data_IF_922961189888
#
_entry.id   IF_922961189888
#
_cell.length_a   1.000
_cell.length_b   1.000
_cell.length_c   1.000
_cell.angle_alpha   90.00
_cell.angle_beta   90.00
_cell.angle_gamma   90.00
#
_symmetry.space_group_name_H-M   'P 1'
#
loop_
_entity.id
_entity.type
_entity.pdbx_description
1 polymer ?
#
# COMPACT_ATOMS: atom_id res chain seq x y z
N UNK A 1 -57.18 -19.23 26.46
CA UNK A 1 -56.37 -18.91 25.25
C UNK A 1 -55.88 -17.35 25.41
N UNK A 2 -55.41 -16.83 26.31
CA UNK A 2 -55.19 -15.50 26.38
C UNK A 2 -53.95 -15.10 25.52
N UNK A 3 -53.96 -13.98 24.46
CA UNK A 3 -53.27 -13.45 23.82
C UNK A 3 -52.87 -11.89 24.26
N UNK A 4 -51.13 -11.98 24.54
CA UNK A 4 -50.25 -11.00 25.32
C UNK A 4 -49.76 -10.18 23.92
N UNK A 5 -49.44 -9.68 23.15
CA UNK A 5 -48.37 -8.47 22.16
C UNK A 5 -47.23 -7.96 23.25
N UNK A 6 -46.05 -8.57 22.73
CA UNK A 6 -45.10 -8.04 22.97
C UNK A 6 -44.73 -6.70 22.64
N UNK A 7 -44.74 -5.85 23.66
CA UNK A 7 -44.37 -4.52 23.43
C UNK A 7 -42.63 -4.65 22.69
N UNK A 8 -42.19 -3.99 21.69
CA UNK A 8 -40.49 -3.84 20.68
C UNK A 8 -40.76 -2.13 22.22
N UNK A 9 -39.23 -2.06 22.31
CA UNK A 9 -39.25 -0.93 22.73
C UNK A 9 -38.18 -0.24 22.18
N UNK A 10 -38.56 1.46 21.97
CA UNK A 10 -37.53 2.29 21.07
C UNK A 10 -36.20 2.01 21.32
N UNK A 11 -35.47 1.86 20.43
CA UNK A 11 -34.12 3.35 20.48
C UNK A 11 -34.57 4.04 19.38
N UNK A 12 -33.63 5.20 19.84
CA UNK A 12 -33.72 6.20 18.86
C UNK A 12 -32.17 6.92 18.63
N UNK A 13 -32.45 7.36 17.62
CA UNK A 13 -31.09 8.52 17.27
C UNK A 13 -29.91 7.96 17.58
N UNK A 14 -29.12 7.75 16.08
CA UNK A 14 -28.60 9.33 15.31
C UNK A 14 -27.91 9.18 13.85
N UNK A 15 -28.18 10.32 12.67
CA UNK A 15 -27.80 10.40 11.90
C UNK A 15 -26.63 10.82 12.11
N UNK A 16 -25.45 10.04 11.36
CA UNK A 16 -24.46 11.38 10.64
C UNK A 16 -24.20 10.43 9.77
N UNK A 17 -24.63 11.68 8.66
CA UNK A 17 -23.73 12.20 7.47
C UNK A 17 -22.36 12.64 7.43
N UNK A 18 -21.43 12.08 6.71
CA UNK A 18 -20.17 12.59 6.81
C UNK A 18 -19.75 12.24 5.29
N UNK A 19 -19.70 13.46 4.83
CA UNK A 19 -19.21 13.40 2.79
C UNK A 19 -17.68 12.90 2.83
N UNK A 20 -17.31 11.83 2.33
CA UNK A 20 -16.26 11.82 1.74
C UNK A 20 -15.91 13.19 0.50
N UNK A 21 -15.36 14.08 0.92
CA UNK A 21 -14.49 14.90 -0.15
C UNK A 21 -13.72 14.28 -1.04
N UNK A 22 -13.79 14.33 -2.18
CA UNK A 22 -12.46 14.27 -3.21
C UNK A 22 -11.55 15.09 -2.80
N UNK A 23 -10.24 14.95 -2.21
CA UNK A 23 -9.28 15.48 -2.09
C UNK A 23 -8.10 15.25 -3.13
N UNK A 24 -7.79 16.14 -4.21
CA UNK A 24 -6.38 15.94 -4.95
C UNK A 24 -5.73 16.99 -3.99
N UNK A 25 -5.05 16.41 -3.07
CA UNK A 25 -3.74 17.28 -2.66
C UNK A 25 -2.17 16.43 -3.19
N UNK A 26 -1.90 17.34 -4.17
CA UNK A 26 -0.49 17.69 -4.70
C UNK A 26 0.06 18.17 -3.49
N UNK A 27 1.08 17.36 -2.26
CA UNK A 27 1.95 18.11 -2.00
C UNK A 27 3.38 19.21 -3.06
N UNK A 28 2.77 19.82 -2.84
CA UNK A 28 3.81 21.41 -3.18
C UNK A 28 4.68 22.16 -2.56
N UNK A 29 5.75 21.07 -2.06
CA UNK A 29 7.02 21.39 -1.39
C UNK A 29 7.55 22.75 -2.17
N UNK A 30 6.98 23.81 -2.07
CA UNK A 30 7.53 25.59 -2.88
C UNK A 30 7.77 26.19 -1.77
N UNK A 31 8.66 26.40 -1.30
CA UNK A 31 8.91 27.56 0.05
C UNK A 31 9.81 28.54 -0.67
N UNK A 32 9.55 29.75 -1.27
CA UNK A 32 9.99 31.22 -1.43
C UNK A 32 8.95 32.10 -0.49
N UNK A 33 10.44 32.37 0.80
CA UNK A 33 8.60 33.35 1.53
C UNK A 33 10.00 34.41 2.31
N UNK A 34 9.96 35.50 1.62
CA UNK A 34 10.21 36.90 2.20
C UNK A 34 10.03 37.13 3.47
N UNK A 35 10.80 37.44 4.27
CA UNK A 35 10.59 38.28 5.89
C UNK A 35 9.49 39.28 5.63
N UNK A 36 8.78 39.20 7.16
CA UNK A 36 8.33 40.47 7.96
C UNK A 36 8.04 39.79 8.90
N UNK A 37 8.64 40.87 10.41
CA UNK A 37 8.38 40.36 11.04
C UNK A 37 7.22 40.11 12.27
N UNK A 38 7.24 39.03 13.37
CA UNK A 38 6.98 39.73 14.86
C UNK A 38 7.62 38.78 15.46
N UNK A 39 8.43 39.09 16.56
CA UNK A 39 9.43 38.10 17.34
C UNK A 39 8.14 36.55 18.15
N UNK A 40 8.57 35.75 17.36
CA UNK A 40 8.49 34.70 18.66
C UNK A 40 9.89 34.35 18.54
N UNK A 41 10.39 33.49 19.40
CA UNK A 41 11.53 32.77 20.09
C UNK A 41 12.27 31.93 18.97
N UNK A 42 13.28 32.35 18.73
CA UNK A 42 14.43 31.56 17.91
C UNK A 42 14.22 29.80 18.08
N UNK A 43 13.79 29.41 17.34
CA UNK A 43 13.36 27.81 17.29
C UNK A 43 14.08 27.54 16.87
N UNK A 44 15.11 27.56 16.91
CA UNK A 44 16.85 27.21 16.13
C UNK A 44 17.47 25.43 16.38
N UNK A 45 16.66 24.98 18.05
CA UNK A 45 16.87 23.53 17.97
C UNK A 45 15.58 22.89 17.69
N UNK A 46 15.03 23.19 16.45
CA UNK A 46 13.94 22.16 16.00
C UNK A 46 14.02 21.77 14.47
N UNK A 47 15.33 21.51 13.85
CA UNK A 47 15.60 21.47 12.96
C UNK A 47 16.93 19.91 12.75
N UNK A 48 16.81 19.41 14.37
CA UNK A 48 18.08 18.67 14.56
C UNK A 48 17.36 17.25 15.11
N UNK A 49 15.79 17.05 14.24
CA UNK A 49 15.22 15.89 14.97
C UNK A 49 14.48 15.14 13.71
N UNK A 50 14.56 16.13 12.48
CA UNK A 50 14.36 15.09 11.33
C UNK A 50 15.64 14.74 10.15
N UNK A 51 15.83 13.19 10.62
CA UNK A 51 16.88 12.31 9.78
C UNK A 51 17.18 13.02 8.51
N UNK A 52 17.58 12.73 8.11
CA UNK A 52 17.92 12.75 6.24
C UNK A 52 16.74 12.41 5.35
N UNK A 53 15.89 12.72 5.24
CA UNK A 53 14.84 12.43 3.74
C UNK A 53 15.55 11.92 2.57
N UNK A 54 15.27 10.77 2.09
CA UNK A 54 16.33 10.32 0.97
C UNK A 54 15.01 10.27 -0.01
N UNK A 55 14.75 10.41 -1.14
CA UNK A 55 13.59 10.44 -2.13
C UNK A 55 14.11 10.27 -3.34
N UNK A 56 13.63 8.69 -3.85
CA UNK A 56 13.75 7.95 -5.31
C UNK A 56 12.33 7.73 -6.04
N UNK A 57 12.56 7.80 -7.18
CA UNK A 57 11.23 7.47 -7.71
C UNK A 57 11.65 7.41 -9.08
N UNK A 58 10.92 5.69 -9.19
CA UNK A 58 10.62 4.82 -10.22
C UNK A 58 9.45 4.73 -11.38
N UNK A 59 9.80 3.81 -12.46
CA UNK A 59 9.10 3.42 -12.95
C UNK A 59 7.86 2.27 -12.09
N UNK A 60 6.62 2.32 -12.90
CA UNK A 60 5.87 1.58 -12.44
C UNK A 60 5.52 -0.14 -13.86
N UNK A 61 5.90 -1.31 -13.18
CA UNK A 61 5.83 -2.74 -14.20
C UNK A 61 4.79 -2.96 -14.09
N UNK A 62 4.10 -3.52 -15.43
CA UNK A 62 3.50 -4.52 -15.35
C UNK A 62 3.24 -6.01 -14.75
N UNK A 63 2.47 -6.74 -14.68
CA UNK A 63 2.28 -7.79 -14.07
C UNK A 63 3.19 -9.25 -15.15
N UNK A 64 3.63 -10.04 -14.90
CA UNK A 64 4.28 -11.41 -15.83
C UNK A 64 6.12 -11.08 -15.49
N UNK A 65 6.27 -12.13 -16.05
CA UNK A 65 7.64 -12.40 -16.30
C UNK A 65 8.47 -11.31 -17.03
N UNK A 66 7.78 -10.87 -17.77
CA UNK A 66 8.69 -9.68 -19.03
C UNK A 66 7.93 -8.18 -18.67
N UNK A 67 7.48 -8.26 -17.50
CA UNK A 67 6.81 -7.16 -17.25
C UNK A 67 7.04 -5.49 -17.88
N UNK A 68 5.73 -5.09 -18.68
CA UNK A 68 5.72 -4.12 -19.37
C UNK A 68 5.47 -2.88 -18.34
N UNK A 69 6.09 -1.74 -19.12
CA UNK A 69 6.48 -0.50 -18.33
C UNK A 69 4.86 0.15 -18.66
N UNK A 70 4.36 0.35 -17.37
CA UNK A 70 3.18 0.95 -17.12
C UNK A 70 3.01 2.60 -17.27
N UNK A 71 3.80 2.29 -16.46
CA UNK A 71 3.85 4.26 -15.69
C UNK A 71 5.17 4.32 -15.73
N UNK A 72 5.78 5.41 -16.18
CA UNK A 72 7.39 6.35 -16.41
C UNK A 72 7.47 6.84 -14.97
N UNK A 73 7.94 6.96 -14.19
CA UNK A 73 8.78 7.53 -13.28
C UNK A 73 7.37 7.99 -12.49
N UNK A 74 6.23 7.04 -12.00
CA UNK A 74 4.97 6.91 -11.16
C UNK A 74 5.05 6.59 -9.60
N UNK A 75 5.84 6.10 -9.41
CA UNK A 75 6.54 5.90 -7.81
C UNK A 75 7.57 6.36 -6.93
N UNK A 76 6.83 6.97 -6.07
CA UNK A 76 7.88 7.63 -5.27
C UNK A 76 7.85 6.77 -3.94
N UNK A 77 9.15 6.96 -3.73
CA UNK A 77 9.32 6.15 -1.96
C UNK A 77 10.55 7.39 -1.37
N UNK A 78 10.21 7.90 -0.15
CA UNK A 78 10.62 8.17 0.60
C UNK A 78 11.20 7.59 2.17
N UNK A 79 12.33 7.67 2.22
CA UNK A 79 13.34 6.92 3.41
C UNK A 79 13.59 8.06 5.05
N UNK A 80 13.46 7.61 5.83
CA UNK A 80 14.33 8.04 7.00
C UNK A 80 14.85 6.63 7.28
N UNK A 81 15.70 7.21 8.66
CA UNK A 81 15.91 6.28 9.42
C UNK A 81 15.10 5.27 9.87
N UNK A 82 13.97 5.70 10.03
CA UNK A 82 12.42 5.21 10.83
C UNK A 82 11.58 4.11 9.97
N UNK A 83 11.60 4.85 8.82
CA UNK A 83 9.88 5.10 8.21
C UNK A 83 10.52 4.82 6.62
N UNK A 84 9.41 4.35 5.54
CA UNK A 84 9.43 4.32 4.21
C UNK A 84 7.71 5.12 3.75
N UNK A 85 7.78 5.79 2.99
CA UNK A 85 6.55 6.65 2.88
C UNK A 85 6.77 6.41 1.53
N UNK A 86 5.75 5.52 1.01
CA UNK A 86 5.63 5.88 -0.82
C UNK A 86 4.24 5.66 -1.16
N UNK A 87 4.02 6.57 -2.63
CA UNK A 87 3.26 6.57 -3.21
C UNK A 87 3.25 5.88 -5.00
N UNK A 88 2.49 5.78 -5.43
CA UNK A 88 2.11 4.91 -6.56
C UNK A 88 0.85 5.30 -7.46
N UNK A 89 1.47 5.73 -8.34
CA UNK A 89 0.20 6.52 -9.34
C UNK A 89 0.39 5.44 -10.51
N UNK A 90 -0.84 5.27 -11.67
CA UNK A 90 -0.75 4.08 -12.64
C UNK A 90 -1.87 4.15 -13.58
N UNK A 91 -2.13 3.95 -14.33
CA UNK A 91 -3.80 3.86 -14.80
C UNK A 91 -4.43 2.94 -14.45
N UNK A 92 -5.69 3.22 -14.22
CA UNK A 92 -6.66 1.90 -13.75
C UNK A 92 -6.66 1.15 -14.54
N UNK A 93 -6.27 -0.23 -14.38
CA UNK A 93 -6.63 -1.50 -15.05
C UNK A 93 -7.78 -1.82 -15.61
N UNK A 94 -7.88 -1.87 -16.40
CA UNK A 94 -9.50 -1.70 -16.90
C UNK A 94 -10.10 -3.17 -16.41
N UNK A 95 -11.17 -3.68 -16.63
CA UNK A 95 -11.57 -4.90 -15.72
C UNK A 95 -11.99 -5.93 -17.20
N UNK A 96 -11.16 -7.55 -17.18
CA UNK A 96 -11.01 -8.30 -18.10
C UNK A 96 -9.44 -8.18 -18.68
N UNK A 97 -8.86 -6.92 -18.66
CA UNK A 97 -7.31 -6.53 -19.83
C UNK A 97 -6.67 -6.88 -18.62
N UNK A 98 -6.16 -7.56 -17.53
CA UNK A 98 -4.78 -8.01 -16.30
C UNK A 98 -5.45 -9.21 -16.05
N UNK A 99 -3.68 -10.05 -15.75
CA UNK A 99 -3.99 -11.25 -14.82
C UNK A 99 -4.38 -11.16 -13.64
N UNK A 100 -5.50 -11.72 -13.57
CA UNK A 100 -6.63 -11.84 -11.76
C UNK A 100 -5.65 -12.82 -11.35
N UNK A 101 -6.07 -12.30 -10.12
CA UNK A 101 -4.74 -13.31 -8.65
C UNK A 101 -6.00 -14.30 -8.81
N UNK A 102 -5.00 -15.78 -8.67
CA UNK A 102 -5.63 -17.00 -8.19
C UNK A 102 -4.95 -17.67 -6.79
N UNK A 103 -5.31 -17.49 -6.08
CA UNK A 103 -5.29 -18.08 -4.42
C UNK A 103 -5.97 -19.51 -4.63
N UNK A 104 -5.35 -20.67 -3.64
CA UNK A 104 -5.80 -21.82 -3.53
C UNK A 104 -7.87 -21.69 -3.31
N UNK A 105 -7.99 -22.67 -4.41
CA UNK A 105 -9.84 -22.64 -5.01
C UNK A 105 -10.99 -22.40 -3.82
N UNK A 106 -10.49 -22.51 -2.34
CA UNK A 106 -11.27 -23.11 -1.44
C UNK A 106 -11.33 -21.59 -0.46
N UNK A 107 -10.82 -20.50 -1.21
CA UNK A 107 -10.97 -19.00 -0.50
C UNK A 107 -11.17 -18.04 -1.89
N UNK A 108 -11.40 -18.66 -3.17
CA UNK A 108 -12.40 -17.79 -4.12
C UNK A 108 -13.73 -17.62 -3.66
N UNK A 109 -13.93 -16.33 -3.61
CA UNK A 109 -15.00 -15.51 -3.09
C UNK A 109 -15.19 -15.29 -1.71
N UNK A 110 -14.31 -15.19 -0.98
CA UNK A 110 -14.46 -14.89 0.36
C UNK A 110 -13.46 -13.14 0.85
N UNK A 111 -12.16 -13.17 -0.44
CA UNK A 111 -11.36 -12.08 -0.44
C UNK A 111 -10.86 -11.64 -1.81
N UNK A 112 -11.48 -12.52 -2.79
CA UNK A 112 -10.73 -12.36 -4.18
C UNK A 112 -12.33 -12.84 -4.83
N UNK A 113 -11.89 -12.70 -6.52
CA UNK A 113 -12.60 -13.66 -7.45
C UNK A 113 -11.71 -13.19 -8.78
N UNK A 114 -11.52 -13.99 -9.66
CA UNK A 114 -11.24 -14.33 -10.38
C UNK A 114 -12.43 -13.84 -11.87
N UNK A 115 -13.19 -12.93 -11.16
CA UNK A 115 -14.29 -12.85 -12.17
C UNK A 115 -13.97 -11.47 -12.77
N UNK A 116 -14.04 -10.21 -13.77
CA UNK A 116 -14.55 -9.28 -13.96
C UNK A 116 -15.33 -8.46 -13.30
N UNK A 117 -15.24 -7.35 -13.13
CA UNK A 117 -16.48 -6.66 -12.34
C UNK A 117 -16.49 -5.00 -12.90
N UNK A 118 -17.54 -4.85 -12.41
CA UNK A 118 -18.00 -3.04 -12.75
C UNK A 118 -17.20 -2.22 -11.61
N UNK A 119 -16.73 -2.67 -10.80
CA UNK A 119 -15.86 -1.98 -9.89
C UNK A 119 -14.94 -3.20 -8.53
N UNK A 120 -13.64 -2.81 -9.27
CA UNK A 120 -13.10 -3.96 -8.44
C UNK A 120 -11.76 -2.90 -7.32
N UNK A 121 -11.17 -3.90 -6.68
CA UNK A 121 -10.50 -3.83 -5.76
C UNK A 121 -9.23 -3.79 -5.59
N UNK A 122 -8.31 -2.98 -5.35
CA UNK A 122 -7.27 -3.04 -5.36
C UNK A 122 -6.04 -2.77 -4.11
N UNK A 123 -5.16 -3.33 -3.90
CA UNK A 123 -4.65 -3.39 -2.28
C UNK A 123 -3.00 -2.79 -3.02
N UNK A 124 -2.51 -1.93 -1.74
CA UNK A 124 -1.19 -1.59 -1.83
C UNK A 124 -0.12 -2.38 -0.69
N UNK A 125 0.85 -2.94 -1.39
CA UNK A 125 1.44 -3.77 -0.77
C UNK A 125 3.15 -3.03 -0.58
N UNK A 126 4.08 -2.97 0.28
CA UNK A 126 5.20 -2.98 0.36
C UNK A 126 5.66 -4.02 1.06
N UNK A 127 6.70 -4.36 -0.02
CA UNK A 127 7.86 -5.12 0.73
C UNK A 127 8.83 -5.32 0.86
N UNK A 128 9.35 -5.46 1.65
CA UNK A 128 10.82 -4.92 2.07
C UNK A 128 12.00 -5.88 2.65
N UNK A 129 12.81 -6.04 2.18
CA UNK A 129 14.48 -6.76 2.25
C UNK A 129 15.62 -5.99 2.60
N UNK A 130 15.88 -6.30 4.12
CA UNK A 130 16.39 -5.29 5.08
C UNK A 130 17.84 -5.98 4.82
N UNK A 131 18.12 -6.86 3.91
CA UNK A 131 19.77 -7.44 3.66
C UNK A 131 19.53 -7.62 2.32
N UNK A 132 19.64 -7.19 1.57
CA UNK A 132 19.22 -7.26 -0.29
C UNK A 132 20.38 -7.72 -0.83
N UNK A 133 21.77 -7.48 -0.34
CA UNK A 133 22.72 -7.86 -0.41
C UNK A 133 22.99 -9.21 -0.40
N UNK A 134 21.52 -10.26 0.38
CA UNK A 134 22.12 -11.77 0.76
C UNK A 134 20.58 -12.45 -0.08
N UNK A 135 20.62 -11.53 -0.84
CA UNK A 135 19.25 -12.34 -2.42
C UNK A 135 19.74 -13.18 -3.09
N UNK A 136 19.29 -14.10 -3.03
CA UNK A 136 19.52 -15.27 -4.49
C UNK A 136 20.37 -14.63 -5.84
N UNK A 137 19.37 -13.36 -6.46
CA UNK A 137 19.38 -13.42 -7.63
C UNK A 137 20.56 -11.60 -7.30
N UNK A 138 20.58 -11.40 -6.35
CA UNK A 138 21.20 -10.47 -6.02
C UNK A 138 20.15 -8.50 -6.05
N UNK A 139 20.60 -7.59 -5.28
CA UNK A 139 20.33 -6.29 -5.28
C UNK A 139 19.58 -6.22 -6.72
N UNK A 140 18.34 -5.52 -6.17
CA UNK A 140 17.36 -4.75 -7.11
C UNK A 140 16.18 -5.99 -8.08
N UNK A 141 16.61 -7.65 -7.52
CA UNK A 141 16.44 -8.79 -7.38
C UNK A 141 16.01 -9.61 -6.82
N UNK A 142 15.53 -9.51 -5.61
CA UNK A 142 14.96 -9.68 -4.38
C UNK A 142 14.02 -10.28 -4.91
N UNK A 143 13.36 -11.37 -4.51
CA UNK A 143 11.84 -12.12 -4.75
C UNK A 143 11.34 -13.08 -3.47
N UNK A 144 10.24 -13.11 -2.96
CA UNK A 144 9.48 -13.99 -2.44
C UNK A 144 10.32 -15.06 -1.96
N UNK A 145 11.16 -15.98 -2.93
CA UNK A 145 12.27 -16.57 -2.08
C UNK A 145 13.46 -16.27 -0.93
N UNK A 146 13.45 -15.14 -0.98
CA UNK A 146 14.31 -14.33 -0.18
C UNK A 146 13.66 -13.72 0.98
N UNK A 147 12.46 -13.85 1.12
CA UNK A 147 11.77 -13.55 2.28
C UNK A 147 12.95 -13.69 3.49
N UNK A 148 13.34 -15.11 3.61
CA UNK A 148 14.05 -15.57 4.90
C UNK A 148 15.45 -15.23 5.21
N UNK A 149 15.77 -15.15 3.97
CA UNK A 149 17.87 -14.84 3.70
C UNK A 149 17.64 -13.60 3.80
N UNK A 150 17.16 -12.82 3.04
CA UNK A 150 17.45 -10.65 3.00
C UNK A 150 16.31 -10.32 4.34
N UNK A 151 15.52 -11.07 4.92
CA UNK A 151 15.18 -11.03 6.04
C UNK A 151 14.00 -10.02 5.89
N UNK A 152 13.29 -10.40 5.09
CA UNK A 152 12.29 -9.90 4.41
C UNK A 152 10.79 -9.89 4.70
N UNK A 153 10.22 -8.66 4.70
CA UNK A 153 8.80 -8.51 5.38
C UNK A 153 7.70 -8.11 4.03
N UNK A 154 6.25 -8.30 4.60
CA UNK A 154 5.40 -7.60 3.70
C UNK A 154 4.64 -7.20 4.63
N UNK A 155 3.78 -5.95 4.02
CA UNK A 155 2.99 -4.81 4.64
C UNK A 155 1.98 -4.14 3.61
N UNK A 156 0.50 -4.67 3.74
CA UNK A 156 -0.37 -4.37 3.26
C UNK A 156 -0.85 -2.55 3.80
N UNK A 157 -0.66 -1.61 3.29
CA UNK A 157 -0.66 -0.17 3.56
C UNK A 157 -1.52 0.56 3.13
N UNK A 158 -2.38 0.05 2.00
CA UNK A 158 -3.50 0.65 1.69
C UNK A 158 -4.15 -0.18 0.81
N UNK A 159 -5.63 0.23 0.28
CA UNK A 159 -6.29 -0.23 -0.96
C UNK A 159 -7.84 0.72 -1.02
N UNK A 160 -7.92 0.64 -2.53
CA UNK A 160 -8.99 1.51 -3.15
C UNK A 160 -10.07 0.81 -3.93
N UNK A 161 -10.93 0.86 -4.48
CA UNK A 161 -11.88 0.75 -5.11
C UNK A 161 -12.00 2.09 -6.42
N UNK A 162 -10.71 2.20 -7.16
CA UNK A 162 -11.16 3.29 -8.28
C UNK A 162 -12.10 2.98 -9.08
N UNK A 163 -12.61 5.26 -8.94
CA UNK A 163 -13.98 5.24 -10.07
C UNK A 163 -13.56 6.27 -11.05
N UNK A 164 -11.72 6.24 -11.27
CA UNK A 164 -11.64 6.94 -12.55
C UNK A 164 -10.55 6.37 -13.34
N UNK A 165 -10.12 7.03 -14.44
CA UNK A 165 -8.56 6.48 -15.27
C UNK A 165 -7.47 6.40 -14.82
N UNK A 166 -7.34 6.95 -13.53
CA UNK A 166 -5.95 6.73 -12.75
C UNK A 166 -6.29 6.13 -11.36
N UNK A 167 -5.53 5.56 -10.95
CA UNK A 167 -5.01 4.54 -9.49
C UNK A 167 -3.96 5.50 -8.92
N UNK A 168 -4.13 5.86 -7.79
CA UNK A 168 -3.55 6.60 -6.82
C UNK A 168 -3.47 5.60 -5.49
N UNK A 169 -2.49 4.95 -4.81
CA UNK A 169 -2.25 4.52 -3.52
C UNK A 169 -0.60 5.03 -3.02
N UNK A 170 -1.32 5.19 -1.67
CA UNK A 170 -0.15 5.60 -0.60
C UNK A 170 -0.26 4.87 0.28
N UNK A 171 0.87 5.09 1.41
CA UNK A 171 1.33 4.27 1.97
C UNK A 171 2.10 4.20 2.98
N UNK A 172 2.59 4.15 4.11
CA UNK A 172 3.78 4.31 5.10
C UNK A 172 4.26 2.43 6.18
N UNK A 173 5.10 2.62 6.13
CA UNK A 173 6.03 1.49 7.15
C UNK A 173 6.74 1.81 7.65
N UNK A 174 6.79 2.04 9.10
CA UNK A 174 7.96 2.13 10.36
C UNK A 174 8.55 0.72 10.84
N UNK A 175 9.47 1.55 11.32
CA UNK A 175 10.36 0.16 12.38
C UNK A 175 9.59 -0.24 13.09
N UNK A 176 8.15 0.25 13.44
CA UNK A 176 7.12 -0.04 14.76
C UNK A 176 6.40 -0.75 13.99
N UNK A 177 5.80 -0.61 12.89
CA UNK A 177 4.98 -1.43 11.68
C UNK A 177 5.06 -3.02 12.19
N UNK A 178 4.18 -3.47 12.94
CA UNK A 178 4.39 -4.85 13.17
C UNK A 178 3.49 -5.72 11.66
N UNK A 179 4.50 -6.69 11.44
CA UNK A 179 3.83 -7.18 10.12
C UNK A 179 2.52 -8.17 10.33
N UNK A 180 1.98 -7.98 9.52
CA UNK A 180 0.42 -8.33 9.29
C UNK A 180 -0.11 -9.19 10.25
N UNK A 181 -0.76 -8.57 11.32
CA UNK A 181 -1.69 -8.98 12.40
C UNK A 181 -3.11 -9.36 12.31
N UNK A 182 -3.13 -10.65 11.73
CA UNK A 182 -4.61 -11.83 11.65
C UNK A 182 -4.22 -13.20 10.74
N UNK A 183 -2.95 -13.69 11.32
CA UNK A 183 -2.89 -14.85 11.36
C UNK A 183 -1.53 -15.28 11.51
N UNK A 184 -0.69 -15.09 10.61
CA UNK A 184 0.82 -15.64 10.82
C UNK A 184 1.76 -14.13 10.20
N UNK A 185 2.65 -13.53 10.91
CA UNK A 185 3.70 -12.73 10.04
C UNK A 185 4.31 -13.02 8.75
N UNK A 186 4.02 -12.19 7.91
CA UNK A 186 4.37 -12.78 6.80
C UNK A 186 5.96 -12.11 6.42
N UNK A 187 6.64 -12.17 7.47
CA UNK A 187 8.32 -12.06 6.97
C UNK A 187 8.68 -11.65 8.47
N UNK A 188 9.89 -10.80 8.36
CA UNK A 188 10.52 -9.83 9.34
C UNK A 188 10.07 -8.18 9.50
N UNK A 189 9.73 -7.66 10.64
CA UNK A 189 9.49 -6.40 10.30
C UNK A 189 10.89 -5.38 9.49
N UNK A 190 10.12 -4.49 9.88
CA UNK A 190 11.53 -3.60 8.88
C UNK A 190 12.32 -2.67 9.99
N UNK A 191 13.56 -3.39 9.70
CA UNK A 191 14.78 -2.61 10.63
C UNK A 191 15.48 -1.90 9.81
N UNK A 192 15.62 -1.59 8.26
CA UNK A 192 16.78 -1.20 7.92
C UNK A 192 16.47 0.27 6.44
N UNK A 193 15.44 1.05 7.09
CA UNK A 193 15.11 1.39 5.87
C UNK A 193 15.37 2.11 5.14
N UNK A 194 16.85 2.39 5.29
CA UNK A 194 18.16 3.26 4.61
C UNK A 194 18.84 2.35 3.77
N UNK A 195 18.63 1.12 4.18
CA UNK A 195 19.36 0.03 3.26
C UNK A 195 18.73 -1.36 2.85
N UNK A 196 17.28 -1.01 2.76
CA UNK A 196 16.41 -2.22 2.46
C UNK A 196 16.43 -1.64 0.85
N UNK A 197 15.94 -2.94 0.35
CA UNK A 197 15.19 -2.62 -1.13
C UNK A 197 13.99 -2.95 -0.76
N UNK A 198 13.03 -2.34 -1.38
CA UNK A 198 11.58 -2.25 -1.23
C UNK A 198 10.74 -2.42 -2.71
N UNK A 199 9.86 -3.53 -2.51
CA UNK A 199 9.19 -3.26 -3.58
C UNK A 199 7.70 -3.00 -3.03
N UNK A 200 6.92 -1.89 -4.17
CA UNK A 200 5.88 -1.38 -4.01
C UNK A 200 4.82 -2.02 -4.50
N UNK A 201 3.80 -2.70 -4.16
CA UNK A 201 3.12 -3.37 -5.25
C UNK A 201 1.70 -3.18 -5.12
N UNK A 202 1.29 -3.38 -6.67
CA UNK A 202 -0.36 -3.20 -6.38
C UNK A 202 -0.99 -4.52 -6.61
N UNK A 203 -2.17 -5.21 -6.01
CA UNK A 203 -2.66 -6.69 -5.62
C UNK A 203 -3.65 -6.05 -6.54
N UNK A 204 -4.68 -6.83 -7.65
CA UNK A 204 -5.96 -7.27 -7.92
C UNK A 204 -6.36 -8.14 -6.88
N UNK A 205 -7.96 -7.43 -6.79
CA UNK A 205 -8.98 -8.74 -5.98
C UNK A 205 -9.81 -8.91 -7.22
N UNK A 206 -10.10 -8.62 -8.47
CA UNK A 206 -11.36 -8.27 -8.88
C UNK A 206 -12.64 -7.85 -8.47
N UNK A 207 -13.41 -8.27 -9.36
CA UNK A 207 -14.80 -7.73 -8.65
C UNK A 207 -15.33 -7.23 -7.30
N UNK A 208 -15.71 -5.99 -7.22
CA UNK A 208 -15.93 -5.84 -5.49
C UNK A 208 -17.00 -6.08 -5.10
N UNK A 209 -17.62 -7.20 -3.86
CA UNK A 209 -18.22 -7.36 -3.17
C UNK A 209 -17.75 -6.87 -1.63
N UNK A 210 -18.79 -5.97 -1.13
CA UNK A 210 -18.64 -5.44 0.05
C UNK A 210 -18.50 -6.36 1.64
N UNK A 211 -19.10 -7.72 0.99
CA UNK A 211 -19.54 -8.82 1.96
C UNK A 211 -18.12 -9.44 2.12
N UNK A 212 -16.98 -8.75 1.31
CA UNK A 212 -15.33 -9.33 1.74
C UNK A 212 -14.77 -8.54 2.09
N UNK A 213 -15.42 -7.33 2.69
CA UNK A 213 -14.90 -6.42 3.89
C UNK A 213 -14.61 -7.69 5.09
N UNK A 214 -13.44 -6.83 6.20
CA UNK A 214 -12.16 -6.39 5.55
C UNK A 214 -11.07 -7.04 4.85
N UNK A 215 -11.70 -8.46 4.93
CA UNK A 215 -10.17 -9.18 4.23
C UNK A 215 -9.54 -8.94 3.32
N UNK A 216 -10.29 -8.44 1.97
CA UNK A 216 -9.29 -7.87 0.71
C UNK A 216 -9.02 -7.07 0.91
N UNK A 217 -8.85 -6.28 2.43
CA UNK A 217 -7.75 -5.25 2.62
C UNK A 217 -6.81 -5.88 3.50
N UNK A 218 -6.66 -6.98 4.04
CA UNK A 218 -6.03 -7.47 4.67
C UNK A 218 -5.35 -8.71 4.41
N UNK A 219 -5.37 -9.13 3.34
CA UNK A 219 -4.53 -10.34 2.77
C UNK A 219 -4.46 -10.11 1.07
N UNK A 220 -3.03 -10.28 1.22
CA UNK A 220 -2.46 -10.75 -0.13
C UNK A 220 -3.16 -11.72 -1.07
N UNK A 221 -3.49 -10.92 -2.14
CA UNK A 221 -3.35 -11.96 -3.15
C UNK A 221 -2.71 -13.07 -4.17
N UNK A 222 -2.34 -13.84 -3.85
CA UNK A 222 -1.54 -14.34 -5.47
C UNK A 222 -0.22 -14.08 -5.29
N UNK A 223 1.20 -14.86 -6.08
CA UNK A 223 2.43 -14.39 -5.89
C UNK A 223 3.06 -13.30 -6.30
N UNK A 224 3.77 -12.54 -6.58
CA UNK A 224 3.87 -11.11 -7.03
C UNK A 224 4.01 -10.77 -8.60
N UNK A 225 3.75 -12.21 -8.93
CA UNK A 225 4.47 -12.18 -10.47
C UNK A 225 3.04 -11.73 -11.48
N UNK A 226 2.07 -11.70 -10.56
CA UNK A 226 0.42 -11.19 -10.87
C UNK A 226 0.36 -9.48 -10.38
N UNK A 227 1.33 -8.87 -9.98
CA UNK A 227 0.95 -7.17 -9.30
C UNK A 227 2.10 -6.71 -10.45
N UNK A 228 1.35 -5.60 -10.23
CA UNK A 228 2.24 -4.58 -10.49
C UNK A 228 2.79 -3.43 -9.64
N UNK A 229 4.40 -3.48 -10.16
CA UNK A 229 5.34 -3.47 -9.29
C UNK A 229 6.11 -1.90 -9.40
N UNK A 230 6.84 -1.43 -8.63
CA UNK A 230 7.75 -0.61 -8.54
C UNK A 230 9.09 -0.93 -7.19
N UNK A 231 10.16 -1.42 -8.31
CA UNK A 231 11.53 -1.86 -7.53
C UNK A 231 12.68 -0.44 -6.67
N UNK A 232 12.48 -0.58 -6.22
CA UNK A 232 13.36 0.26 -5.19
C UNK A 232 14.93 0.32 -4.96
N UNK A 233 15.67 -0.04 -5.79
CA UNK A 233 17.42 -0.51 -4.98
C UNK A 233 17.39 0.65 -3.41
N UNK A 234 18.51 -0.32 -2.85
CA UNK A 234 18.98 1.19 -2.13
C UNK A 234 19.43 1.95 -2.21
N UNK A 235 19.30 3.46 -1.76
CA UNK A 235 20.33 4.20 -2.07
C UNK A 235 21.52 4.26 -1.80
N UNK A 236 22.02 4.70 -3.30
CA UNK A 236 23.96 4.33 -3.36
C UNK A 236 24.76 5.23 -2.10
#
# INVERSE_FOLDING_TARGET
MTNEPRQINSISRRTVLKASAAGAGTVALSGTATANGYGITSDTDRDEACGEIVTQTVDVMGQGPDRELVAEGSATLHRTADALVAELTMPTPEPGEYTYASEPPEQEGEWFTTEPGELEAFTLWMITFNNPEQCEAGVGECGAPDLESAGGGAFGVNGAVPAGDQLTLSGFVTTETEVFENGDPLGVPLERPMEAEVHVAVAPHGAFDPAMMPAILETPVSPPDVWWVAIFEPPA
#
